data_IF_077993540593
#
_entry.id   IF_077993540593
#
_cell.length_a   1.000
_cell.length_b   1.000
_cell.length_c   1.000
_cell.angle_alpha   90.00
_cell.angle_beta   90.00
_cell.angle_gamma   90.00
#
_symmetry.space_group_name_H-M   'P 1'
#
loop_
_entity.id
_entity.type
_entity.pdbx_description
1 polymer ?
#
# COMPACT_ATOMS: atom_id res chain seq x y z
N UNK A 1 5.39 8.84 15.48
CA UNK A 1 6.40 9.83 15.45
C UNK A 1 5.51 11.41 14.58
N UNK A 2 5.34 11.07 13.19
CA UNK A 2 4.85 12.26 13.25
C UNK A 2 3.39 12.44 13.45
N UNK A 3 2.34 11.93 13.10
CA UNK A 3 1.36 12.24 14.42
C UNK A 3 0.99 12.50 15.33
N UNK A 4 2.49 11.93 16.29
CA UNK A 4 2.87 12.73 17.69
C UNK A 4 3.63 14.06 17.84
N UNK A 5 4.07 14.16 17.40
CA UNK A 5 4.55 15.65 16.62
C UNK A 5 4.02 16.94 16.26
N UNK A 6 3.58 16.39 15.20
CA UNK A 6 2.65 17.52 14.30
C UNK A 6 0.79 17.32 14.07
N UNK A 7 0.64 17.23 15.41
CA UNK A 7 -0.60 17.12 15.81
C UNK A 7 -1.96 17.97 14.79
N UNK A 8 -1.45 19.14 14.75
CA UNK A 8 -2.11 20.24 13.76
C UNK A 8 -2.29 19.84 12.11
N UNK A 9 -1.50 18.68 11.89
CA UNK A 9 -1.54 18.26 10.47
C UNK A 9 -1.56 16.99 10.28
N UNK A 10 -2.76 16.02 11.11
CA UNK A 10 -2.98 15.00 11.05
C UNK A 10 -2.97 14.26 9.74
N UNK A 11 -2.22 12.70 9.71
CA UNK A 11 -2.45 12.02 8.52
C UNK A 11 -3.95 10.56 8.80
N UNK A 12 -4.29 11.39 10.07
CA UNK A 12 -5.26 10.07 10.33
C UNK A 12 -6.77 11.07 10.73
N UNK A 13 -7.84 10.38 10.11
CA UNK A 13 -9.00 10.49 10.47
C UNK A 13 -9.29 10.56 11.70
N UNK A 14 -9.99 11.71 12.15
CA UNK A 14 -10.81 11.50 13.69
C UNK A 14 -11.83 10.42 13.96
N UNK A 15 -12.59 10.46 13.04
CA UNK A 15 -13.32 9.28 12.93
C UNK A 15 -12.64 7.80 13.22
N UNK A 16 -13.21 6.99 14.34
CA UNK A 16 -12.59 5.58 14.81
C UNK A 16 -12.49 4.91 13.81
N UNK A 17 -13.54 4.60 12.71
CA UNK A 17 -13.69 3.70 11.76
C UNK A 17 -12.99 4.04 10.21
N UNK A 18 -12.72 5.23 10.01
CA UNK A 18 -11.92 5.79 8.99
C UNK A 18 -10.25 5.48 9.34
N UNK A 19 -10.35 5.73 10.34
CA UNK A 19 -8.69 5.76 11.17
C UNK A 19 -8.51 4.32 11.19
N UNK A 20 -9.05 3.48 11.42
CA UNK A 20 -8.81 2.16 11.46
C UNK A 20 -8.83 1.83 9.87
N UNK A 21 -9.90 2.03 9.34
CA UNK A 21 -9.31 2.08 7.56
C UNK A 21 -8.26 2.57 6.81
N UNK A 22 -8.00 3.22 7.19
CA UNK A 22 -6.26 4.29 7.05
C UNK A 22 -4.98 3.52 7.30
N UNK A 23 -4.97 3.10 8.65
CA UNK A 23 -4.36 2.20 9.10
C UNK A 23 -4.14 0.64 8.44
N UNK A 24 -5.09 0.45 8.33
CA UNK A 24 -5.52 -1.71 7.61
C UNK A 24 -4.74 -0.96 6.47
N UNK A 25 -5.23 0.07 5.17
CA UNK A 25 -4.20 -0.19 3.95
C UNK A 25 -3.20 0.61 3.92
N UNK A 26 -2.63 1.35 4.62
CA UNK A 26 -1.19 1.30 4.99
C UNK A 26 -0.62 0.17 5.45
N UNK A 27 -0.81 -0.76 6.26
CA UNK A 27 -0.42 -2.31 6.82
C UNK A 27 -0.29 -2.99 5.58
N UNK A 28 -1.56 -3.23 4.94
CA UNK A 28 -1.68 -4.06 3.55
C UNK A 28 -0.39 -3.87 2.85
N UNK A 29 -0.03 -1.98 2.49
CA UNK A 29 0.59 -1.92 1.31
C UNK A 29 2.17 -1.95 1.82
N UNK A 30 2.67 -1.93 3.31
CA UNK A 30 3.63 -1.95 3.74
C UNK A 30 4.60 -3.21 4.40
N UNK A 31 3.38 -4.05 4.18
CA UNK A 31 3.40 -5.46 5.13
C UNK A 31 3.62 -6.42 4.13
N UNK A 32 2.17 -6.19 3.23
CA UNK A 32 1.76 -7.30 2.51
C UNK A 32 2.07 -7.39 1.01
N UNK A 33 2.47 -6.17 0.50
CA UNK A 33 3.22 -5.68 -0.60
C UNK A 33 4.59 -5.49 -0.43
N UNK A 34 4.77 -4.12 -0.34
CA UNK A 34 6.11 -3.47 -0.46
C UNK A 34 7.56 -4.55 -0.24
N UNK A 35 7.78 -5.21 1.07
CA UNK A 35 8.49 -6.21 1.59
C UNK A 35 8.54 -7.53 0.41
N UNK A 36 7.59 -7.89 -0.04
CA UNK A 36 7.91 -8.87 -1.26
C UNK A 36 8.16 -8.86 -2.23
N UNK A 37 7.92 -7.36 -2.87
CA UNK A 37 8.28 -6.60 -4.06
C UNK A 37 9.55 -6.14 -3.86
N UNK A 38 10.34 -6.24 -3.53
CA UNK A 38 11.58 -5.72 -2.97
C UNK A 38 13.07 -6.37 -3.51
N UNK A 39 13.87 -5.44 -3.59
CA UNK A 39 14.96 -5.60 -4.51
C UNK A 39 15.56 -6.90 -3.68
N UNK A 40 15.89 -6.88 -2.22
CA UNK A 40 16.52 -7.31 -1.50
C UNK A 40 15.39 -9.34 -1.73
N UNK A 41 14.64 -8.64 -1.75
CA UNK A 41 13.96 -10.18 -1.75
C UNK A 41 13.62 -10.85 -3.19
N UNK A 42 13.51 -10.04 -4.28
CA UNK A 42 13.41 -10.60 -5.37
C UNK A 42 14.96 -10.94 -5.74
N UNK A 43 16.19 -10.52 -5.42
CA UNK A 43 17.73 -10.86 -5.41
C UNK A 43 18.10 -11.91 -4.48
N UNK A 44 17.23 -12.41 -3.65
CA UNK A 44 17.54 -13.66 -3.02
C UNK A 44 17.46 -15.05 -3.74
N UNK A 45 16.36 -14.63 -4.68
CA UNK A 45 16.09 -15.96 -5.77
C UNK A 45 16.51 -16.14 -7.33
N UNK A 46 18.10 -15.04 -7.41
CA UNK A 46 18.33 -15.25 -8.09
C UNK A 46 19.34 -16.51 -7.79
N UNK A 47 19.12 -17.82 -9.42
CA UNK A 47 19.52 -18.71 -9.46
C UNK A 47 18.48 -19.90 -9.00
N UNK A 48 17.67 -19.18 -7.79
CA UNK A 48 16.25 -20.66 -8.00
C UNK A 48 15.44 -20.48 -8.73
N UNK A 49 14.83 -19.30 -9.30
CA UNK A 49 14.25 -18.99 -10.23
C UNK A 49 14.63 -18.07 -11.31
N UNK A 50 13.25 -18.38 -12.37
CA UNK A 50 14.38 -17.42 -14.04
C UNK A 50 13.42 -15.99 -13.10
N UNK A 51 13.59 -14.84 -14.19
CA UNK A 51 13.13 -14.22 -13.97
C UNK A 51 11.70 -13.66 -14.58
N UNK A 52 11.18 -14.10 -14.87
CA UNK A 52 9.69 -14.52 -15.35
C UNK A 52 8.73 -14.71 -13.95
N UNK A 53 9.30 -16.04 -13.25
CA UNK A 53 9.10 -16.41 -12.21
C UNK A 53 8.83 -15.60 -11.41
N UNK A 54 9.77 -15.16 -10.78
CA UNK A 54 10.02 -14.18 -9.82
C UNK A 54 9.05 -12.70 -10.44
N UNK A 55 8.96 -12.33 -11.71
CA UNK A 55 7.90 -11.04 -12.08
C UNK A 55 6.74 -11.67 -11.41
N UNK A 56 6.40 -12.77 -11.98
CA UNK A 56 4.75 -13.62 -11.92
C UNK A 56 4.89 -13.68 -10.41
N UNK A 57 5.81 -13.78 -9.30
CA UNK A 57 5.68 -13.91 -7.86
C UNK A 57 5.09 -12.87 -7.47
N UNK A 58 6.08 -11.30 -7.73
CA UNK A 58 6.26 -10.27 -7.65
C UNK A 58 4.84 -9.66 -7.85
N UNK A 59 3.86 -9.83 -9.11
CA UNK A 59 2.54 -9.31 -9.47
C UNK A 59 1.17 -10.03 -9.00
N UNK A 60 1.61 -11.41 -8.68
CA UNK A 60 0.55 -12.18 -7.50
C UNK A 60 0.41 -11.22 -6.48
N UNK A 61 1.22 -11.29 -5.20
CA UNK A 61 1.54 -10.28 -4.19
C UNK A 61 0.83 -8.75 -4.29
N UNK A 62 1.47 -8.05 -5.71
CA UNK A 62 0.47 -6.79 -5.90
C UNK A 62 -0.91 -6.72 -6.05
N UNK A 63 -1.38 -7.80 -6.76
CA UNK A 63 -2.81 -7.98 -7.41
C UNK A 63 -3.77 -8.60 -6.36
N UNK A 64 -2.53 -9.37 -5.36
CA UNK A 64 -3.48 -9.89 -3.86
C UNK A 64 -3.63 -8.78 -2.94
N UNK A 65 -2.35 -7.45 -2.69
CA UNK A 65 -3.22 -6.49 -2.02
C UNK A 65 -4.02 -5.40 -2.28
N UNK A 66 -3.31 -5.30 -3.66
CA UNK A 66 -4.42 -3.82 -4.17
C UNK A 66 -6.44 -5.06 -4.23
N UNK A 67 -6.61 -6.00 -4.63
CA UNK A 67 -7.50 -6.54 -4.41
C UNK A 67 -8.10 -6.14 -3.29
N UNK A 68 -7.79 -6.54 -2.31
CA UNK A 68 -7.97 -6.64 -0.74
C UNK A 68 -8.17 -5.38 -0.16
N UNK A 69 -7.34 -4.34 -0.78
CA UNK A 69 -7.41 -2.70 -0.95
C UNK A 69 -9.01 -2.24 -1.77
N UNK A 70 -8.95 -2.97 -2.62
CA UNK A 70 -10.16 -1.83 -3.29
C UNK A 70 -11.59 -2.39 -3.04
N UNK A 71 -11.39 -3.37 -1.96
CA UNK A 71 -12.94 -4.22 -1.11
C UNK A 71 -12.80 -3.35 0.31
N UNK A 72 -11.79 -2.86 0.61
CA UNK A 72 -11.81 -2.16 1.96
C UNK A 72 -12.24 -0.73 1.16
N UNK A 73 -11.72 -0.05 -0.09
CA UNK A 73 -12.59 0.96 -0.83
C UNK A 73 -14.24 1.43 -0.90
N UNK A 74 -14.62 -0.03 -1.01
CA UNK A 74 -15.83 -0.63 -1.68
C UNK A 74 -16.52 1.01 -1.27
N UNK A 75 -17.62 1.76 -1.76
CA UNK A 75 -18.37 2.82 -1.34
C UNK A 75 -17.47 3.96 -0.85
N UNK A 76 -16.01 4.19 -0.78
CA UNK A 76 -15.78 5.11 -0.83
C UNK A 76 -15.55 6.06 -1.61
N UNK A 77 -16.78 7.05 -1.84
CA UNK A 77 -16.74 7.98 -3.03
C UNK A 77 -16.29 9.38 -2.95
N UNK A 78 -14.82 9.76 -2.66
CA UNK A 78 -14.18 10.77 -1.97
C UNK A 78 -13.23 10.99 -3.03
N UNK A 79 -12.35 12.17 -2.90
CA UNK A 79 -11.37 12.95 -3.55
C UNK A 79 -10.01 11.96 -3.65
N UNK A 80 -9.70 11.63 -2.35
CA UNK A 80 -8.78 10.99 -1.96
C UNK A 80 -9.41 9.35 -1.17
N UNK A 81 -8.52 8.28 -0.96
CA UNK A 81 -8.40 6.87 -0.86
C UNK A 81 -9.75 7.08 0.43
N UNK A 82 -9.56 7.83 1.59
CA UNK A 82 -11.20 7.67 2.51
C UNK A 82 -11.79 8.77 2.77
N UNK A 83 -11.68 10.00 1.78
CA UNK A 83 -11.99 11.73 2.69
C UNK A 83 -11.58 12.42 1.13
N UNK A 84 -11.56 13.64 1.38
CA UNK A 84 -11.50 14.59 1.01
C UNK A 84 -10.54 15.59 0.94
N UNK A 85 -8.95 15.19 2.16
CA UNK A 85 -8.27 15.61 2.10
C UNK A 85 -6.66 14.17 2.71
N UNK A 86 -5.66 14.53 1.97
CA UNK A 86 -4.81 13.26 2.04
C UNK A 86 -4.32 13.21 3.04
N UNK A 87 -4.77 11.42 3.66
CA UNK A 87 -4.55 10.99 4.73
C UNK A 87 -3.83 9.51 4.66
N UNK A 88 -3.04 8.48 5.66
CA UNK A 88 -2.51 7.78 6.00
C UNK A 88 -2.40 6.74 4.68
N UNK A 89 -3.44 6.46 4.20
CA UNK A 89 -3.92 5.42 3.08
C UNK A 89 -3.16 6.11 1.84
N UNK A 90 -3.53 7.10 1.30
CA UNK A 90 -2.63 8.06 -0.04
C UNK A 90 -1.44 7.80 0.43
N UNK A 91 -0.74 8.56 1.28
CA UNK A 91 0.41 8.42 1.83
C UNK A 91 1.26 6.85 1.17
N UNK A 92 0.84 5.69 1.54
CA UNK A 92 1.30 4.87 1.43
C UNK A 92 0.78 3.93 -0.42
N UNK A 93 -0.28 4.41 -0.23
CA UNK A 93 -0.84 3.65 -1.95
C UNK A 93 -0.17 4.54 -2.77
N UNK A 94 0.15 5.88 -3.08
CA UNK A 94 0.75 6.65 -4.10
C UNK A 94 2.23 6.14 -4.47
N UNK A 95 3.04 5.74 -3.63
CA UNK A 95 4.47 5.16 -3.82
C UNK A 95 4.25 3.92 -4.47
N UNK A 96 3.45 3.09 -3.77
CA UNK A 96 2.76 1.60 -4.22
C UNK A 96 2.04 1.63 -5.51
N UNK A 97 1.59 2.57 -6.00
CA UNK A 97 0.46 2.70 -7.45
C UNK A 97 1.84 3.19 -8.24
N UNK A 98 2.73 4.00 -7.71
CA UNK A 98 3.65 4.57 -9.25
C UNK A 98 4.83 3.35 -9.28
N UNK A 99 5.33 2.42 -8.32
CA UNK A 99 6.35 1.14 -8.41
C UNK A 99 5.36 0.03 -9.70
N UNK A 100 4.17 0.12 -9.10
CA UNK A 100 2.94 -0.98 -9.56
C UNK A 100 3.37 -0.49 -11.33
N UNK A 101 3.01 0.47 -11.79
CA UNK A 101 2.65 0.98 -12.93
C UNK A 101 4.46 1.03 -13.65
N UNK A 102 5.43 1.16 -12.92
CA UNK A 102 6.92 1.78 -13.72
C UNK A 102 7.50 0.52 -13.46
N UNK A 103 7.80 -0.33 -12.72
CA UNK A 103 8.56 -0.83 -12.41
C UNK A 103 8.35 -2.97 -12.85
N UNK A 104 7.15 -3.09 -12.77
CA UNK A 104 6.52 -3.82 -12.88
C UNK A 104 5.75 -3.93 -14.07
#
# INVERSE_FOLDING_TARGET
YMEDKYPQCPLLPRDLKKKALNLQIASIVCSSIQPLQSHAVIGSYLGTMDTNESLQMVQHYIDKGFRAIETLLEGCDSKYATGDEVQMADVFLAPQIHAGVTRF
#
